data_IF_312921903595
#
_entry.id   IF_312921903595
#
_cell.length_a   1.000
_cell.length_b   1.000
_cell.length_c   1.000
_cell.angle_alpha   90.00
_cell.angle_beta   90.00
_cell.angle_gamma   90.00
#
_symmetry.space_group_name_H-M   'P 1'
#
loop_
_entity.id
_entity.type
_entity.pdbx_description
1 polymer ?
#
# COMPACT_ATOMS: atom_id res chain seq x y z
N UNK A 1 11.49 21.22 -10.83
CA UNK A 1 9.70 21.14 -11.37
C UNK A 1 9.59 19.40 -10.91
N UNK A 2 10.23 18.70 -12.07
CA UNK A 2 10.11 17.37 -12.11
C UNK A 2 10.42 16.75 -10.62
N UNK A 3 11.12 17.00 -9.62
CA UNK A 3 11.75 16.67 -7.90
C UNK A 3 10.10 16.87 -7.60
N UNK A 4 9.78 17.75 -7.68
CA UNK A 4 8.66 18.43 -6.82
C UNK A 4 7.33 17.48 -6.98
N UNK A 5 7.14 17.41 -8.71
CA UNK A 5 5.99 16.46 -8.94
C UNK A 5 6.28 14.66 -8.62
N UNK A 6 7.89 14.08 -8.56
CA UNK A 6 7.83 12.87 -8.15
C UNK A 6 7.79 13.01 -6.75
N UNK A 7 8.03 13.46 -5.82
CA UNK A 7 7.59 13.90 -4.09
C UNK A 7 6.13 13.95 -4.04
N UNK A 8 5.22 15.16 -5.00
CA UNK A 8 3.85 14.62 -4.62
C UNK A 8 3.39 13.58 -4.81
N UNK A 9 3.39 12.94 -6.12
CA UNK A 9 2.93 11.90 -6.26
C UNK A 9 3.73 10.32 -5.59
N UNK A 10 4.65 10.44 -5.08
CA UNK A 10 5.42 9.26 -4.01
C UNK A 10 4.45 9.79 -2.60
N UNK A 11 4.20 10.84 -2.33
CA UNK A 11 3.55 11.13 -0.90
C UNK A 11 1.90 10.57 -1.17
N UNK A 12 1.43 11.32 -2.95
CA UNK A 12 0.09 10.76 -2.43
C UNK A 12 0.08 9.71 -2.69
N UNK A 13 0.33 8.67 -3.14
CA UNK A 13 0.68 6.39 -3.17
C UNK A 13 0.97 6.59 -1.56
N UNK A 14 1.79 6.94 -0.61
CA UNK A 14 2.19 6.31 0.47
C UNK A 14 0.79 6.84 1.47
N UNK A 15 0.19 8.16 1.26
CA UNK A 15 -1.09 8.62 1.72
C UNK A 15 -2.31 7.25 1.55
N UNK A 16 -2.52 7.21 0.23
CA UNK A 16 -3.45 6.10 -0.35
C UNK A 16 -3.39 4.75 0.49
N UNK A 17 -2.28 4.67 0.25
CA UNK A 17 -1.56 2.90 1.01
C UNK A 17 -1.62 2.75 2.44
N UNK A 18 -1.67 3.68 3.31
CA UNK A 18 -1.55 3.81 4.36
C UNK A 18 -2.48 4.09 5.18
N UNK A 19 -2.80 5.38 4.66
CA UNK A 19 -4.31 5.95 4.71
C UNK A 19 -5.94 4.60 4.92
N UNK A 20 -5.41 3.98 3.56
CA UNK A 20 -6.69 2.68 3.34
C UNK A 20 -6.03 1.42 4.15
N UNK A 21 -4.78 1.17 4.49
CA UNK A 21 -4.36 0.26 5.40
C UNK A 21 -5.18 0.59 7.16
N UNK A 22 -4.73 2.15 7.40
CA UNK A 22 -5.53 2.40 8.87
C UNK A 22 -6.91 2.86 8.81
N UNK A 23 -7.32 2.93 7.56
CA UNK A 23 -8.89 2.69 7.77
C UNK A 23 -9.17 1.76 7.94
N UNK A 24 -9.13 0.65 7.23
CA UNK A 24 -9.46 -1.15 7.39
C UNK A 24 -9.09 -2.00 8.18
N UNK A 25 -8.20 -1.02 8.93
CA UNK A 25 -8.10 -2.42 10.39
C UNK A 25 -8.27 -1.27 11.73
N UNK A 26 -8.30 0.23 11.81
CA UNK A 26 -8.82 0.49 12.60
C UNK A 26 -10.32 0.91 12.67
N UNK A 27 -11.23 1.54 11.34
CA UNK A 27 -12.40 1.89 11.59
C UNK A 27 -13.22 0.51 10.76
N UNK A 28 -12.86 -0.10 9.89
CA UNK A 28 -13.83 -1.28 8.57
C UNK A 28 -14.56 -1.88 9.81
N UNK A 29 -12.54 -2.51 9.96
CA UNK A 29 -12.85 -4.17 10.92
C UNK A 29 -13.48 -4.19 11.82
N UNK A 30 -13.63 -2.77 13.29
CA UNK A 30 -14.29 -3.32 14.06
C UNK A 30 -15.60 -2.67 13.70
N UNK A 31 -16.01 -1.90 12.80
CA UNK A 31 -17.56 -1.39 12.65
C UNK A 31 -18.16 -2.82 11.96
N UNK A 32 -17.42 -3.64 11.15
CA UNK A 32 -18.05 -5.13 10.49
C UNK A 32 -18.10 -5.99 11.66
N UNK A 33 -17.51 -6.04 12.55
CA UNK A 33 -17.32 -6.80 13.98
C UNK A 33 -19.33 -6.23 14.31
N UNK A 34 -18.84 -5.35 14.62
CA UNK A 34 -20.19 -4.16 15.30
C UNK A 34 -21.53 -4.95 14.57
N UNK A 35 -21.67 -4.41 13.47
CA UNK A 35 -22.76 -4.51 12.35
C UNK A 35 -23.20 -6.06 11.68
N UNK A 36 -22.31 -6.85 11.36
CA UNK A 36 -22.25 -7.76 10.39
C UNK A 36 -22.19 -9.26 11.24
N UNK A 37 -23.08 -10.11 11.34
CA UNK A 37 -23.05 -11.41 11.76
C UNK A 37 -21.26 -12.44 11.06
N UNK A 38 -21.27 -12.84 11.53
CA UNK A 38 -19.89 -13.49 11.29
C UNK A 38 -19.89 -14.13 10.24
N UNK A 39 -20.88 -15.28 9.51
CA UNK A 39 -20.85 -14.96 8.08
C UNK A 39 -21.00 -14.32 6.97
N UNK A 40 -20.98 -12.87 7.28
CA UNK A 40 -21.74 -12.04 6.23
C UNK A 40 -19.93 -11.09 6.38
N UNK A 41 -19.23 -11.53 7.47
CA UNK A 41 -17.87 -10.55 7.29
C UNK A 41 -17.42 -11.04 6.16
N UNK A 42 -16.62 -11.93 5.60
CA UNK A 42 -15.77 -12.38 4.78
C UNK A 42 -16.47 -11.59 3.18
N UNK A 43 -17.70 -11.95 2.93
CA UNK A 43 -18.38 -10.85 2.13
C UNK A 43 -17.65 -9.79 1.84
N UNK A 44 -17.84 -9.36 2.99
CA UNK A 44 -17.59 -7.78 2.76
C UNK A 44 -15.96 -7.67 2.86
N UNK A 45 -15.14 -8.65 3.21
CA UNK A 45 -14.25 -8.16 3.25
C UNK A 45 -13.14 -8.67 1.71
N UNK A 46 -13.86 -9.46 1.46
CA UNK A 46 -13.77 -9.81 -0.30
C UNK A 46 -14.06 -8.72 -1.44
N UNK A 47 -15.17 -8.14 -1.00
CA UNK A 47 -15.98 -7.37 -2.01
C UNK A 47 -14.89 -5.96 -2.12
N UNK A 48 -14.64 -5.83 -0.15
CA UNK A 48 -13.39 -4.37 -0.04
C UNK A 48 -12.27 -4.63 -1.03
N UNK A 49 -11.35 -5.56 -0.46
CA UNK A 49 -10.08 -6.24 -1.25
C UNK A 49 -10.59 -5.99 -2.62
N UNK A 50 -11.22 -6.66 -3.36
CA UNK A 50 -11.65 -6.56 -4.67
C UNK A 50 -11.19 -5.40 -5.32
N UNK A 51 -11.73 -4.32 -4.75
CA UNK A 51 -11.98 -3.04 -5.02
C UNK A 51 -10.47 -2.21 -4.76
N UNK A 52 -9.96 -2.39 -3.67
CA UNK A 52 -8.85 -1.83 -2.38
C UNK A 52 -7.83 -1.94 -3.19
N UNK A 53 -7.60 -3.40 -3.16
CA UNK A 53 -5.98 -3.83 -3.48
C UNK A 53 -5.38 -3.34 -5.35
N UNK A 54 -6.81 -3.39 -6.08
CA UNK A 54 -5.72 -2.66 -7.64
C UNK A 54 -5.51 -1.38 -7.20
N UNK A 55 -6.37 -0.24 -6.35
CA UNK A 55 -5.51 1.03 -6.11
C UNK A 55 -4.26 0.76 -5.51
N UNK A 56 -3.91 0.18 -4.42
CA UNK A 56 -3.32 0.05 -3.78
C UNK A 56 -2.17 -0.74 -4.75
N UNK A 57 -2.12 -1.54 -5.64
CA UNK A 57 -1.19 -2.23 -6.21
C UNK A 57 -0.61 -1.12 -7.28
N UNK A 58 -1.47 0.03 -7.52
CA UNK A 58 -1.03 0.98 -8.06
C UNK A 58 -0.45 2.08 -7.69
N UNK A 59 -0.85 2.16 -6.11
CA UNK A 59 0.05 3.39 -5.20
C UNK A 59 1.51 2.55 -5.09
N UNK A 60 0.95 1.20 -4.71
CA UNK A 60 2.76 1.00 -4.74
C UNK A 60 3.99 1.40 -6.23
N UNK A 61 3.40 0.61 -6.78
CA UNK A 61 3.97 0.91 -8.04
C UNK A 61 4.67 2.19 -8.14
N UNK A 62 3.72 3.18 -8.03
CA UNK A 62 3.71 4.77 -8.22
C UNK A 62 4.67 5.02 -6.96
N UNK A 63 4.79 4.48 -5.64
CA UNK A 63 5.97 4.55 -4.61
C UNK A 63 7.05 4.47 -5.31
N UNK A 64 7.55 2.73 -5.44
CA UNK A 64 9.02 2.35 -5.76
C UNK A 64 9.60 2.99 -6.99
N UNK A 65 8.33 3.16 -7.85
CA UNK A 65 8.90 3.93 -8.96
C UNK A 65 9.37 5.57 -8.90
N UNK A 66 8.63 6.49 -8.14
CA UNK A 66 9.23 7.30 -7.59
C UNK A 66 9.94 7.66 -6.62
N UNK A 67 10.20 7.04 -5.97
CA UNK A 67 11.04 6.66 -4.34
C UNK A 67 12.50 5.74 -5.25
N UNK A 68 12.60 5.39 -6.54
CA UNK A 68 13.81 5.11 -6.97
C UNK A 68 13.95 5.64 -7.70
N UNK A 69 13.25 6.74 -8.57
CA UNK A 69 13.82 7.70 -9.52
C UNK A 69 14.37 9.26 -8.79
N UNK A 70 14.17 9.26 -7.51
CA UNK A 70 14.57 10.17 -6.66
C UNK A 70 15.69 9.60 -5.82
N UNK A 71 16.07 8.60 -5.85
CA UNK A 71 17.34 7.86 -5.26
C UNK A 71 18.36 8.18 -6.09
N UNK A 72 17.90 7.71 -7.38
CA UNK A 72 19.38 7.68 -8.57
C UNK A 72 19.56 9.43 -8.95
N UNK A 73 18.32 9.82 -8.99
CA UNK A 73 18.84 11.77 -9.39
C UNK A 73 20.12 11.75 -7.99
N UNK A 74 19.38 11.64 -6.97
CA UNK A 74 20.47 12.31 -5.62
C UNK A 74 21.75 11.60 -5.70
N UNK A 75 21.47 10.01 -6.02
CA UNK A 75 23.05 8.86 -6.11
C UNK A 75 22.80 8.32 -4.76
N UNK A 76 22.99 6.79 -4.83
CA UNK A 76 23.13 5.94 -3.57
C UNK A 76 23.92 6.55 -2.56
N UNK A 77 25.07 6.95 -3.13
CA UNK A 77 26.03 7.19 -2.06
C UNK A 77 26.09 8.60 -1.05
N UNK A 78 25.10 9.41 -1.95
CA UNK A 78 24.92 10.63 -1.35
C UNK A 78 23.68 11.01 -0.80
N UNK A 79 22.54 9.80 -0.76
CA UNK A 79 21.03 10.25 0.10
C UNK A 79 21.03 9.95 1.61
N UNK A 80 20.36 10.45 2.01
CA UNK A 80 20.57 10.36 3.79
C UNK A 80 20.14 9.28 3.86
N UNK A 81 20.40 8.50 4.70
CA UNK A 81 20.25 7.33 5.19
C UNK A 81 18.74 6.85 5.35
N UNK A 82 17.96 7.92 5.90
CA UNK A 82 16.54 7.42 5.89
C UNK A 82 15.76 7.51 4.43
N UNK A 83 16.79 7.91 3.22
CA UNK A 83 15.95 7.38 2.24
C UNK A 83 16.19 5.99 1.74
N UNK A 84 17.46 5.73 1.93
CA UNK A 84 18.02 3.95 2.12
C UNK A 84 16.32 3.09 3.00
N UNK A 85 16.64 3.52 4.36
CA UNK A 85 15.53 3.03 5.08
C UNK A 85 13.94 2.89 4.52
N UNK A 86 13.89 4.19 4.15
CA UNK A 86 12.27 4.03 3.23
C UNK A 86 12.44 2.98 2.22
N UNK A 87 13.67 3.08 1.13
CA UNK A 87 13.40 2.13 0.43
C UNK A 87 13.22 0.66 0.68
N UNK A 88 13.99 0.01 2.19
CA UNK A 88 14.08 -1.06 1.99
C UNK A 88 12.62 -1.51 3.25
N UNK A 89 11.87 -0.57 3.86
CA UNK A 89 10.67 -0.69 4.14
C UNK A 89 9.95 -0.84 3.00
N UNK A 90 9.97 0.24 2.09
CA UNK A 90 8.99 0.25 0.89
C UNK A 90 8.85 -1.23 0.45
N UNK A 91 10.10 -1.68 0.28
CA UNK A 91 10.36 -3.30 -0.76
C UNK A 91 9.87 -4.34 0.73
N UNK A 92 10.06 -4.03 1.81
CA UNK A 92 9.15 -5.34 2.66
C UNK A 92 8.12 -5.27 2.18
N UNK A 93 7.42 -3.98 2.50
CA UNK A 93 5.98 -4.02 2.22
C UNK A 93 5.38 -4.36 1.08
N UNK A 94 5.93 -3.87 -0.16
CA UNK A 94 5.08 -4.34 -1.23
C UNK A 94 5.70 -5.89 -1.37
N UNK A 95 6.69 -6.75 -0.92
CA UNK A 95 7.17 -8.17 -0.99
C UNK A 95 5.43 -8.59 -0.06
N UNK A 96 4.93 -8.50 0.95
CA UNK A 96 3.96 -8.64 1.75
C UNK A 96 2.67 -8.17 0.99
N UNK A 97 2.39 -6.72 0.30
CA UNK A 97 1.62 -6.91 -0.34
C UNK A 97 1.05 -7.70 -1.67
N UNK A 98 2.16 -8.40 -2.04
CA UNK A 98 2.04 -8.95 -3.19
C UNK A 98 1.87 -10.61 -2.93
N UNK A 99 2.65 -10.57 -1.82
CA UNK A 99 1.69 -11.96 -0.78
C UNK A 99 0.18 -12.07 -1.06
N UNK A 100 -0.22 -11.05 -0.23
CA UNK A 100 -1.81 -11.13 0.31
C UNK A 100 -2.46 -10.77 -1.23
N UNK A 101 -2.03 -9.97 -2.23
CA UNK A 101 -3.10 -9.80 -3.21
C UNK A 101 -3.22 -11.48 -4.20
N UNK A 102 -1.63 -11.95 -4.36
CA UNK A 102 -1.51 -13.21 -5.13
C UNK A 102 -1.66 -14.63 -4.50
N UNK A 103 -1.64 -14.65 -2.75
CA UNK A 103 -1.66 -15.62 -2.58
C UNK A 103 -2.91 -15.83 -1.50
N UNK A 104 -3.33 -14.56 -0.75
CA UNK A 104 -4.38 -14.68 0.44
C UNK A 104 -5.59 -14.26 -0.27
N UNK A 105 -5.82 -13.29 -0.73
CA UNK A 105 -6.91 -13.09 -1.40
C UNK A 105 -7.74 -13.62 -2.32
N UNK A 106 -6.94 -14.50 -3.54
CA UNK A 106 -7.57 -15.67 -3.84
C UNK A 106 -8.61 -16.38 -2.96
N UNK A 107 -7.80 -16.81 -2.09
CA UNK A 107 -7.92 -17.75 -1.10
C UNK A 107 -9.20 -17.32 -0.68
N UNK A 108 -9.53 -15.81 0.35
CA UNK A 108 -10.71 -14.83 0.46
C UNK A 108 -11.76 -15.41 -0.40
N UNK A 109 -11.57 -14.94 -1.65
CA UNK A 109 -12.18 -14.62 -2.44
C UNK A 109 -12.98 -16.39 -2.84
N UNK A 110 -12.36 -16.99 -3.14
CA UNK A 110 -12.85 -18.35 -3.07
C UNK A 110 -13.84 -19.00 -1.92
#
# INVERSE_FOLDING_TARGET
MLRQLLILLHLVGVITWVGGMFFAYFCLRPAAVEVLEPPRRLPLWSATFARFLPYTAVAVLVILATGLTLLVQVGFGQAPVGWHVMLALGLVMAAVFAHVYLRLFPRLRD
#
